data_IF_810226865372
#
_entry.id   IF_810226865372
#
_cell.length_a   1.000
_cell.length_b   1.000
_cell.length_c   1.000
_cell.angle_alpha   90.00
_cell.angle_beta   90.00
_cell.angle_gamma   90.00
#
_symmetry.space_group_name_H-M   'P 1'
#
loop_
_entity.id
_entity.type
_entity.pdbx_description
1 polymer ?
#
# COMPACT_ATOMS: atom_id res chain seq x y z
N UNK A 1 16.26 20.58 7.24
CA UNK A 1 16.00 19.09 7.38
C UNK A 1 14.96 18.96 6.71
N UNK A 2 13.61 19.69 6.68
CA UNK A 2 12.27 19.29 6.28
C UNK A 2 12.35 19.51 4.90
N UNK A 3 13.26 19.84 3.91
CA UNK A 3 13.08 20.83 2.65
C UNK A 3 13.61 19.22 1.90
N UNK A 4 14.15 18.23 2.43
CA UNK A 4 14.81 16.95 1.87
C UNK A 4 13.94 15.83 1.83
N UNK A 5 13.11 15.79 2.93
CA UNK A 5 11.70 14.85 3.02
C UNK A 5 11.14 15.04 2.19
N UNK A 6 10.90 16.13 2.17
CA UNK A 6 9.94 17.19 1.22
C UNK A 6 10.11 16.82 0.02
N UNK A 7 11.39 17.05 -0.70
CA UNK A 7 11.71 16.42 -2.14
C UNK A 7 11.59 15.07 -2.18
N UNK A 8 12.24 14.38 -1.32
CA UNK A 8 12.05 12.45 -1.48
C UNK A 8 10.46 12.28 -1.96
N UNK A 9 9.84 12.92 -0.84
CA UNK A 9 7.95 12.74 -1.19
C UNK A 9 7.53 13.40 -2.43
N UNK A 10 7.92 14.43 -3.02
CA UNK A 10 7.78 14.86 -4.37
C UNK A 10 8.54 14.26 -5.59
N UNK A 11 10.05 13.52 -5.32
CA UNK A 11 10.65 13.34 -5.86
C UNK A 11 10.32 11.51 -7.23
N UNK A 12 10.09 10.45 -5.72
CA UNK A 12 9.89 9.25 -6.52
C UNK A 12 8.38 9.26 -5.44
N UNK A 13 7.35 9.22 -5.29
CA UNK A 13 5.92 8.89 -4.58
C UNK A 13 6.06 7.27 -4.68
N UNK A 14 6.27 6.92 -6.13
CA UNK A 14 5.72 5.33 -6.23
C UNK A 14 6.65 4.90 -5.83
N UNK A 15 8.12 4.84 -5.97
CA UNK A 15 9.06 4.29 -5.68
C UNK A 15 8.88 4.18 -3.67
N UNK A 16 8.88 5.18 -3.20
CA UNK A 16 8.66 5.20 -1.79
C UNK A 16 7.08 4.43 -1.23
N UNK A 17 6.25 4.36 -2.08
CA UNK A 17 4.78 3.55 -1.81
C UNK A 17 5.25 2.23 -1.86
N UNK A 18 5.68 1.78 -3.06
CA UNK A 18 6.27 0.49 -3.55
C UNK A 18 7.27 0.13 -2.29
N UNK A 19 7.79 0.32 -1.79
CA UNK A 19 9.03 -0.01 -0.55
C UNK A 19 7.97 -0.05 0.71
N UNK A 20 7.23 0.70 0.97
CA UNK A 20 5.91 0.69 2.07
C UNK A 20 5.11 -0.59 1.97
N UNK A 21 5.02 -0.67 0.82
CA UNK A 21 4.01 -1.49 0.47
C UNK A 21 4.51 -3.10 0.81
N UNK A 22 5.84 -3.00 -0.53
CA UNK A 22 6.56 -4.07 -0.33
C UNK A 22 7.18 -5.11 1.51
N UNK A 23 7.40 -3.88 2.45
CA UNK A 23 7.53 -4.05 3.55
C UNK A 23 6.10 -4.71 4.57
N UNK A 24 5.13 -4.01 4.08
CA UNK A 24 3.98 -4.45 4.52
C UNK A 24 3.37 -5.63 4.17
N UNK A 25 3.08 -6.22 3.20
CA UNK A 25 3.55 -7.69 2.96
C UNK A 25 4.25 -8.59 2.85
N UNK A 26 5.81 -8.18 3.40
CA UNK A 26 6.49 -8.81 4.11
C UNK A 26 6.28 -9.64 5.72
N UNK A 27 5.94 -8.39 5.69
CA UNK A 27 5.52 -8.31 7.70
C UNK A 27 4.61 -9.35 8.14
N UNK A 28 2.96 -8.96 6.88
CA UNK A 28 1.85 -9.43 7.09
C UNK A 28 2.14 -11.33 6.99
N UNK A 29 3.01 -11.50 5.70
CA UNK A 29 3.32 -13.01 5.44
C UNK A 29 4.23 -13.36 6.90
N UNK A 30 4.80 -12.90 6.89
CA UNK A 30 5.88 -13.29 8.50
C UNK A 30 5.08 -13.33 9.54
N UNK A 31 3.84 -13.00 9.98
CA UNK A 31 2.82 -12.32 10.95
C UNK A 31 2.28 -13.82 10.79
N UNK A 32 1.68 -14.07 8.96
CA UNK A 32 0.86 -15.10 9.08
C UNK A 32 1.39 -16.56 9.42
N UNK A 33 2.68 -16.44 8.90
CA UNK A 33 3.49 -17.89 8.75
C UNK A 33 3.78 -18.22 10.26
N UNK A 34 4.55 -17.08 11.16
CA UNK A 34 4.41 -17.51 12.42
C UNK A 34 3.45 -17.34 13.71
N UNK A 35 2.76 -16.49 13.43
CA UNK A 35 1.60 -15.91 14.73
C UNK A 35 0.31 -16.76 14.23
N UNK A 36 0.24 -17.45 13.01
CA UNK A 36 -1.11 -18.15 12.94
C UNK A 36 -0.47 -19.71 12.43
N UNK A 37 0.24 -19.71 11.76
CA UNK A 37 0.51 -21.24 11.28
C UNK A 37 1.50 -22.18 12.11
N UNK A 38 2.25 -21.22 12.86
CA UNK A 38 3.08 -21.61 13.90
C UNK A 38 4.24 -22.25 13.54
N UNK A 39 4.44 -22.26 12.17
CA UNK A 39 5.75 -23.19 11.76
C UNK A 39 7.22 -22.97 12.33
N UNK A 40 7.33 -21.88 13.11
CA UNK A 40 8.65 -21.91 13.85
C UNK A 40 9.26 -20.97 12.27
N UNK A 41 10.88 -20.50 13.10
CA UNK A 41 11.59 -19.95 12.30
C UNK A 41 12.57 -20.99 11.32
N UNK A 42 12.34 -22.08 11.47
CA UNK A 42 13.41 -23.42 10.73
C UNK A 42 12.45 -23.51 9.64
N UNK A 43 11.50 -23.70 9.63
CA UNK A 43 10.38 -24.04 8.85
C UNK A 43 9.58 -23.07 8.01
N UNK A 44 10.39 -21.37 8.01
CA UNK A 44 9.63 -20.52 7.18
C UNK A 44 9.82 -20.55 5.92
N UNK A 45 8.91 -19.94 5.49
CA UNK A 45 8.81 -20.24 3.71
C UNK A 45 9.07 -18.75 2.92
N UNK A 46 10.28 -18.70 3.32
CA UNK A 46 11.04 -17.53 2.50
C UNK A 46 10.58 -17.19 1.18
N UNK A 47 10.65 -18.47 0.03
CA UNK A 47 10.30 -18.27 -1.33
C UNK A 47 8.53 -17.81 -1.26
N UNK A 48 7.46 -17.78 -0.71
CA UNK A 48 6.38 -17.16 -0.08
C UNK A 48 6.64 -15.77 0.15
N UNK A 49 7.19 -15.35 1.19
CA UNK A 49 7.52 -14.03 1.65
C UNK A 49 8.15 -13.17 0.39
N UNK A 50 9.14 -13.64 -0.13
CA UNK A 50 9.98 -12.87 -1.38
C UNK A 50 8.26 -12.68 -2.55
N UNK A 51 7.52 -13.74 -2.32
CA UNK A 51 6.25 -13.65 -4.09
C UNK A 51 5.72 -12.51 -3.31
N UNK A 52 5.26 -12.54 -1.85
CA UNK A 52 4.19 -11.38 -1.19
C UNK A 52 5.06 -9.87 -0.95
N UNK A 53 6.67 -10.02 -0.94
CA UNK A 53 7.64 -8.66 -1.39
C UNK A 53 7.49 -8.22 -2.75
N UNK A 54 7.58 -8.81 -3.31
CA UNK A 54 7.54 -8.59 -4.83
C UNK A 54 6.31 -8.51 -5.48
N UNK A 55 5.14 -8.91 -5.29
CA UNK A 55 3.85 -8.32 -5.73
C UNK A 55 3.48 -6.93 -4.59
N UNK A 56 3.63 -6.88 -3.43
CA UNK A 56 3.32 -5.94 -2.81
C UNK A 56 3.90 -4.35 -3.39
N UNK A 57 5.89 -5.15 -3.46
CA UNK A 57 6.28 -3.58 -4.04
C UNK A 57 6.24 -3.33 -5.38
N UNK A 58 6.11 -4.14 -6.49
CA UNK A 58 6.35 -4.31 -7.75
C UNK A 58 4.73 -3.97 -8.81
N UNK A 59 3.87 -4.50 -8.37
CA UNK A 59 2.33 -4.57 -8.48
C UNK A 59 1.59 -3.39 -7.66
N UNK A 60 1.28 -4.14 -6.20
CA UNK A 60 0.33 -3.31 -5.44
C UNK A 60 0.57 -1.47 -5.28
N UNK A 61 1.92 -1.86 -4.87
CA UNK A 61 2.58 -0.18 -4.68
C UNK A 61 2.02 0.72 -5.49
N UNK A 62 2.70 0.59 -7.17
CA UNK A 62 2.05 1.36 -8.29
C UNK A 62 0.58 1.32 -8.21
N UNK A 63 0.02 0.54 -8.22
CA UNK A 63 -1.55 0.66 -8.46
C UNK A 63 -2.63 1.25 -7.37
N UNK A 64 -1.78 0.85 -5.95
CA UNK A 64 -2.32 1.92 -4.96
C UNK A 64 -2.03 3.25 -5.39
N UNK A 65 -0.47 3.50 -5.29
CA UNK A 65 -0.47 5.17 -5.48
C UNK A 65 -0.87 5.68 -6.40
N UNK A 66 -0.99 4.92 -8.11
CA UNK A 66 -1.89 5.74 -9.28
C UNK A 66 -3.61 6.09 -8.63
N UNK A 67 -4.39 4.65 -7.91
CA UNK A 67 -5.47 5.15 -8.00
C UNK A 67 -5.42 6.25 -6.39
N UNK A 68 -4.43 6.33 -5.97
CA UNK A 68 -5.01 7.18 -4.65
C UNK A 68 -4.78 8.65 -5.18
N UNK A 69 -3.69 8.99 -6.57
CA UNK A 69 -4.01 10.17 -7.39
C UNK A 69 -4.89 10.13 -8.18
N UNK A 70 -5.64 9.06 -8.58
CA UNK A 70 -6.83 9.52 -9.61
C UNK A 70 -7.46 10.14 -8.42
N UNK A 71 -8.42 9.26 -7.05
CA UNK A 71 -8.87 9.88 -6.13
C UNK A 71 -8.88 11.20 -5.63
N UNK A 72 -7.43 11.97 -5.51
CA UNK A 72 -7.09 12.93 -4.98
C UNK A 72 -7.40 13.95 -6.27
N UNK A 73 -7.17 13.88 -7.49
CA UNK A 73 -7.53 14.48 -8.77
C UNK A 73 -8.73 14.91 -9.07
N UNK A 74 -9.72 13.39 -8.87
CA UNK A 74 -10.84 13.61 -9.75
C UNK A 74 -12.12 13.78 -8.20
N UNK A 75 -11.96 13.25 -7.24
CA UNK A 75 -12.89 13.54 -6.21
C UNK A 75 -12.15 14.82 -5.90
N UNK A 76 -12.94 16.14 -6.00
CA UNK A 76 -12.67 17.47 -5.67
C UNK A 76 -14.27 18.11 -5.21
N UNK A 77 -13.94 18.27 -3.64
CA UNK A 77 -15.31 19.06 -3.31
C UNK A 77 -15.08 20.07 -2.56
N UNK A 78 -16.11 21.51 -3.09
CA UNK A 78 -15.87 22.80 -2.54
C UNK A 78 -16.10 22.71 -0.93
N UNK A 79 -16.41 21.55 -0.11
CA UNK A 79 -16.55 21.06 1.39
C UNK A 79 -15.21 20.16 1.68
N UNK A 80 -14.48 20.90 2.31
CA UNK A 80 -13.22 19.29 2.91
C UNK A 80 -13.49 18.14 3.70
N UNK A 81 -14.32 17.95 4.43
CA UNK A 81 -15.31 17.06 5.13
C UNK A 81 -16.37 16.31 4.06
N UNK A 82 -16.66 17.19 3.19
CA UNK A 82 -17.56 16.04 2.27
C UNK A 82 -16.63 15.78 1.25
N UNK A 83 -15.42 15.92 0.85
CA UNK A 83 -14.48 15.70 -0.12
C UNK A 83 -13.89 14.30 0.63
N UNK A 84 -13.66 14.24 1.60
CA UNK A 84 -12.77 13.43 2.61
C UNK A 84 -13.92 12.25 2.52
N UNK A 85 -15.04 12.27 2.93
CA UNK A 85 -16.28 11.24 2.94
C UNK A 85 -16.67 10.57 1.67
N UNK A 86 -16.96 11.51 0.63
CA UNK A 86 -16.53 11.05 -0.75
C UNK A 86 -15.15 10.39 -1.29
N UNK A 87 -13.75 10.35 -1.12
CA UNK A 87 -12.89 9.90 -1.43
C UNK A 87 -12.96 8.35 -0.67
N UNK A 88 -13.16 8.51 1.06
CA UNK A 88 -13.48 7.56 1.36
C UNK A 88 -14.24 6.04 0.90
N UNK A 89 -15.60 6.73 0.46
CA UNK A 89 -16.83 6.07 -0.02
C UNK A 89 -16.45 5.43 -1.50
N UNK A 90 -15.65 6.12 -2.40
CA UNK A 90 -15.24 5.96 -3.72
C UNK A 90 -13.97 4.66 -3.45
N UNK A 91 -13.22 4.95 -2.85
CA UNK A 91 -12.21 4.08 -2.30
C UNK A 91 -12.74 2.60 -1.96
N UNK A 92 -13.78 2.56 -0.53
CA UNK A 92 -14.36 1.60 -0.38
C UNK A 92 -15.50 0.73 -1.15
N UNK A 93 -16.14 1.22 -2.20
CA UNK A 93 -16.86 1.03 -3.29
C UNK A 93 -16.47 0.50 -4.45
N UNK A 94 -15.35 1.26 -4.76
CA UNK A 94 -14.36 0.85 -6.16
C UNK A 94 -13.38 0.01 -5.48
N UNK A 95 -12.30 0.60 -4.93
CA UNK A 95 -11.09 0.02 -5.00
C UNK A 95 -11.23 -1.56 -4.01
N UNK A 96 -11.50 -1.37 -2.72
CA UNK A 96 -11.56 -2.41 -1.51
C UNK A 96 -12.87 -3.83 -2.20
N UNK A 97 -13.44 -3.87 -3.37
CA UNK A 97 -13.85 -5.30 -3.84
C UNK A 97 -13.36 -5.88 -4.63
N UNK A 98 -12.42 -4.87 -5.52
CA UNK A 98 -11.59 -5.30 -6.56
C UNK A 98 -10.05 -6.39 -6.11
N UNK A 99 -9.87 -5.62 -4.73
CA UNK A 99 -8.58 -6.32 -4.41
C UNK A 99 -8.64 -7.26 -3.06
N UNK A 100 -10.43 -7.57 -3.14
CA UNK A 100 -10.61 -9.06 -2.23
C UNK A 100 -10.87 -10.01 -2.62
#
# INVERSE_FOLDING_TARGET
MLNWYRMKLATRPMLTQSVTTAVLFATGDIMAQQAVERKGIQKHEFARTGRMVLYGGAVFGPAATTWFRFLQSKVVLQNKKLEICARVGVDQLLFAPTNL
#
